data_IF_977573744028
#
_entry.id   IF_977573744028
#
_cell.length_a   1.000
_cell.length_b   1.000
_cell.length_c   1.000
_cell.angle_alpha   90.00
_cell.angle_beta   90.00
_cell.angle_gamma   90.00
#
_symmetry.space_group_name_H-M   'P 1'
#
loop_
_entity.id
_entity.type
_entity.pdbx_description
1 polymer ?
#
# COMPACT_ATOMS: atom_id res chain seq x y z
N UNK A 1 -33.03 -26.11 -13.72
CA UNK A 1 -31.94 -25.46 -14.51
C UNK A 1 -30.36 -25.75 -14.12
N UNK A 2 -29.93 -27.20 -14.99
CA UNK A 2 -29.00 -27.65 -14.66
C UNK A 2 -27.76 -26.91 -16.00
N UNK A 3 -26.94 -26.32 -15.42
CA UNK A 3 -25.20 -25.65 -16.58
C UNK A 3 -24.99 -26.57 -16.62
N UNK A 4 -24.46 -27.07 -17.77
CA UNK A 4 -23.71 -28.39 -18.01
C UNK A 4 -22.48 -28.21 -17.87
N UNK A 5 -21.99 -29.34 -17.20
CA UNK A 5 -21.07 -29.41 -16.19
C UNK A 5 -19.64 -29.39 -17.21
N UNK A 6 -20.12 -29.56 -18.44
CA UNK A 6 -18.98 -29.71 -19.44
C UNK A 6 -18.20 -28.44 -19.80
N UNK A 7 -19.47 -27.45 -19.46
CA UNK A 7 -19.52 -25.92 -19.62
C UNK A 7 -17.93 -24.83 -18.71
N UNK A 8 -18.60 -25.58 -17.65
CA UNK A 8 -17.55 -25.27 -16.42
C UNK A 8 -16.67 -25.52 -16.43
N UNK A 9 -15.92 -26.99 -17.15
CA UNK A 9 -14.27 -27.38 -16.85
C UNK A 9 -13.79 -26.53 -17.66
N UNK A 10 -14.24 -26.10 -18.92
CA UNK A 10 -13.77 -25.23 -19.91
C UNK A 10 -13.53 -24.15 -19.36
N UNK A 11 -14.56 -23.30 -18.99
CA UNK A 11 -14.16 -21.82 -18.29
C UNK A 11 -12.97 -21.94 -16.90
N UNK A 12 -13.10 -23.03 -16.43
CA UNK A 12 -12.05 -23.34 -15.33
C UNK A 12 -10.35 -23.38 -15.82
N UNK A 13 -10.36 -24.04 -16.69
CA UNK A 13 -9.22 -23.69 -18.03
C UNK A 13 -8.71 -23.06 -18.31
N UNK A 14 -9.82 -22.16 -19.03
CA UNK A 14 -9.49 -20.73 -19.05
C UNK A 14 -8.83 -20.29 -18.41
N UNK A 15 -9.69 -19.77 -17.00
CA UNK A 15 -9.34 -19.25 -15.92
C UNK A 15 -8.10 -19.22 -15.49
N UNK A 16 -7.44 -20.39 -15.46
CA UNK A 16 -6.20 -20.71 -14.58
C UNK A 16 -5.07 -20.55 -15.92
N UNK A 17 -5.66 -19.93 -17.46
CA UNK A 17 -4.96 -19.01 -17.78
C UNK A 17 -4.31 -17.45 -17.75
N UNK A 18 -5.91 -16.94 -17.40
CA UNK A 18 -5.86 -15.55 -17.25
C UNK A 18 -5.52 -15.14 -15.70
N UNK A 19 -6.05 -16.34 -14.77
CA UNK A 19 -5.72 -15.45 -13.72
C UNK A 19 -4.02 -16.42 -13.11
N UNK A 20 -3.73 -15.62 -11.70
CA UNK A 20 -2.84 -16.01 -11.21
C UNK A 20 -2.96 -17.67 -9.88
N UNK A 21 -2.07 -18.12 -10.01
CA UNK A 21 -2.33 -19.66 -9.26
C UNK A 21 -3.43 -18.99 -7.73
N UNK A 22 -2.55 -17.83 -7.16
CA UNK A 22 -3.48 -17.86 -6.23
C UNK A 22 -4.95 -17.35 -6.55
N UNK A 23 -5.13 -16.55 -7.04
CA UNK A 23 -6.55 -15.77 -7.38
C UNK A 23 -7.83 -16.90 -8.14
N UNK A 24 -6.74 -18.09 -8.32
CA UNK A 24 -7.66 -19.37 -8.78
C UNK A 24 -7.52 -20.18 -8.04
N UNK A 25 -6.80 -20.41 -7.02
CA UNK A 25 -7.07 -21.11 -5.72
C UNK A 25 -8.43 -20.52 -4.71
N UNK A 26 -8.12 -19.32 -4.31
CA UNK A 26 -9.53 -18.47 -3.82
C UNK A 26 -10.47 -18.60 -4.68
N UNK A 27 -10.84 -18.14 -6.26
CA UNK A 27 -12.05 -18.12 -6.91
C UNK A 27 -12.56 -19.61 -6.90
N UNK A 28 -11.42 -20.50 -6.87
CA UNK A 28 -12.05 -22.00 -7.04
C UNK A 28 -12.79 -22.11 -5.19
N UNK A 29 -12.18 -21.83 -4.46
CA UNK A 29 -12.84 -21.91 -3.08
C UNK A 29 -13.93 -21.03 -3.06
N UNK A 30 -14.02 -20.25 -3.46
CA UNK A 30 -15.11 -19.29 -3.04
C UNK A 30 -16.46 -20.09 -3.93
N UNK A 31 -16.32 -20.72 -5.49
CA UNK A 31 -17.18 -21.37 -6.21
C UNK A 31 -17.56 -22.72 -5.02
N UNK A 32 -16.83 -23.43 -4.74
CA UNK A 32 -17.43 -24.42 -4.18
C UNK A 32 -17.82 -24.26 -2.41
N UNK A 33 -17.68 -23.11 -2.43
CA UNK A 33 -18.21 -22.96 -1.09
C UNK A 33 -17.16 -23.18 0.07
N UNK A 34 -15.94 -23.48 0.09
CA UNK A 34 -14.85 -23.92 0.96
C UNK A 34 -14.07 -22.73 1.44
N UNK A 35 -14.43 -22.61 2.54
CA UNK A 35 -13.91 -21.37 3.21
C UNK A 35 -13.24 -21.86 4.07
N UNK A 36 -12.53 -20.84 5.40
CA UNK A 36 -11.18 -21.44 6.67
C UNK A 36 -12.22 -21.94 7.43
N UNK A 37 -12.23 -23.46 7.45
CA UNK A 37 -13.01 -24.09 8.61
C UNK A 37 -12.24 -24.13 9.67
N UNK A 38 -11.30 -23.70 10.25
CA UNK A 38 -10.32 -23.17 11.65
C UNK A 38 -9.98 -21.74 11.58
N UNK A 39 -10.27 -21.16 12.60
CA UNK A 39 -9.73 -19.80 12.95
C UNK A 39 -8.19 -20.09 13.52
N UNK A 40 -7.48 -19.66 12.17
CA UNK A 40 -5.62 -20.12 12.80
C UNK A 40 -5.46 -18.85 14.33
N UNK A 41 -4.13 -18.98 15.07
CA UNK A 41 -3.72 -18.21 15.95
C UNK A 41 -3.81 -16.68 14.99
N UNK A 42 -3.38 -16.95 14.59
CA UNK A 42 -3.16 -15.16 13.35
C UNK A 42 -4.65 -14.88 12.81
N UNK A 43 -5.68 -15.26 13.27
CA UNK A 43 -6.82 -14.99 13.51
C UNK A 43 -7.58 -14.41 14.94
N UNK A 44 -6.79 -15.00 15.85
CA UNK A 44 -7.32 -14.88 17.17
C UNK A 44 -6.96 -13.56 17.76
N UNK A 45 -5.55 -13.32 17.39
CA UNK A 45 -4.39 -12.03 18.18
C UNK A 45 -4.45 -10.92 17.04
N UNK A 46 -4.51 -9.87 17.72
CA UNK A 46 -4.37 -8.79 16.42
C UNK A 46 -4.00 -8.75 15.74
N UNK A 47 -3.70 -9.10 14.35
CA UNK A 47 -2.76 -9.30 13.34
C UNK A 47 -1.88 -7.34 13.65
N UNK A 48 -0.75 -8.47 13.30
CA UNK A 48 0.48 -7.20 13.46
C UNK A 48 0.51 -6.00 12.71
N UNK A 49 0.40 -4.56 12.42
CA UNK A 49 -0.20 -3.58 11.55
C UNK A 49 1.18 -3.15 10.58
N UNK A 50 0.74 -4.24 9.16
CA UNK A 50 1.86 -4.10 8.40
C UNK A 50 1.94 -2.68 7.74
N UNK A 51 0.98 -1.78 7.93
CA UNK A 51 1.54 -0.49 7.02
C UNK A 51 0.59 0.81 7.91
N UNK A 52 1.03 1.91 7.98
CA UNK A 52 0.73 3.13 8.90
C UNK A 52 0.50 4.14 7.94
N UNK A 53 0.11 4.78 7.11
CA UNK A 53 -0.21 5.97 6.56
C UNK A 53 -1.07 6.87 6.60
N UNK A 54 -0.89 8.24 5.93
CA UNK A 54 -1.55 9.47 6.20
C UNK A 54 -1.62 9.94 4.95
N UNK A 55 -2.99 10.15 4.29
CA UNK A 55 -3.31 10.88 2.65
C UNK A 55 -4.17 11.82 3.39
N UNK A 56 -4.36 12.87 2.43
CA UNK A 56 -5.67 14.18 2.30
C UNK A 56 -5.71 14.98 1.09
N UNK A 57 -6.38 15.12 0.97
CA UNK A 57 -7.12 15.87 -0.19
C UNK A 57 -7.12 17.28 -0.11
N UNK A 58 -6.53 18.05 -0.66
CA UNK A 58 -6.11 19.47 -0.61
C UNK A 58 -6.69 19.98 -2.17
N UNK A 59 -6.93 21.14 -2.00
CA UNK A 59 -7.27 22.12 -3.39
C UNK A 59 -6.04 21.97 -4.33
N UNK A 60 -6.23 22.55 -5.50
CA UNK A 60 -5.05 22.14 -6.32
C UNK A 60 -4.15 23.00 -6.02
N UNK A 61 -2.65 22.66 -5.83
CA UNK A 61 -1.67 23.04 -5.38
C UNK A 61 -0.60 22.84 -6.45
N UNK A 62 0.01 23.90 -7.15
CA UNK A 62 0.53 24.16 -8.26
C UNK A 62 2.32 23.83 -8.02
N UNK A 63 2.17 24.83 -6.60
CA UNK A 63 3.61 25.69 -6.53
C UNK A 63 4.53 24.39 -5.42
N UNK A 64 5.77 24.78 -6.22
CA UNK A 64 6.94 23.27 -5.45
C UNK A 64 7.12 23.88 -3.86
N UNK A 65 6.89 24.79 -3.83
CA UNK A 65 6.91 25.15 -1.80
C UNK A 65 6.08 24.49 -1.22
N UNK A 66 4.53 24.82 -1.77
CA UNK A 66 3.63 24.29 -1.41
C UNK A 66 3.61 23.16 -1.33
N UNK A 67 3.77 22.11 -1.63
CA UNK A 67 4.07 20.38 -2.01
C UNK A 67 4.92 20.26 -1.22
N UNK A 68 5.85 20.84 -0.95
CA UNK A 68 6.74 20.25 0.19
C UNK A 68 6.43 20.85 1.51
N UNK A 69 5.73 21.85 1.82
CA UNK A 69 5.43 22.23 2.89
C UNK A 69 3.94 21.25 3.30
N UNK A 70 3.47 21.11 2.56
CA UNK A 70 2.42 19.60 2.28
C UNK A 70 2.64 18.43 2.60
N UNK A 71 3.84 17.91 2.54
CA UNK A 71 4.57 16.77 2.37
C UNK A 71 4.83 16.54 3.89
N UNK A 72 6.18 17.65 4.52
CA UNK A 72 6.49 18.08 5.52
C UNK A 72 5.25 18.03 6.90
N UNK A 73 4.54 18.60 6.10
CA UNK A 73 3.00 18.41 7.52
C UNK A 73 2.42 17.30 7.21
N UNK A 74 2.29 15.92 6.15
CA UNK A 74 1.87 15.27 6.16
C UNK A 74 2.81 14.02 6.71
N UNK A 75 3.91 14.21 6.78
CA UNK A 75 5.65 13.25 7.66
C UNK A 75 5.27 13.48 9.11
N UNK A 76 5.33 14.79 9.61
CA UNK A 76 4.76 15.33 10.93
C UNK A 76 3.68 14.48 11.66
N UNK A 77 2.67 14.56 11.00
CA UNK A 77 1.55 13.53 11.26
C UNK A 77 1.69 12.09 10.85
N UNK A 78 2.00 11.49 9.83
CA UNK A 78 3.07 10.23 10.29
C UNK A 78 3.82 9.75 11.36
N UNK A 79 4.92 10.87 11.58
CA UNK A 79 5.48 10.54 12.44
C UNK A 79 4.93 10.28 14.59
N UNK A 80 4.16 11.09 14.30
CA UNK A 80 2.87 11.00 15.20
C UNK A 80 2.19 10.04 15.46
N UNK A 81 1.67 9.33 14.09
CA UNK A 81 1.20 8.23 14.46
C UNK A 81 1.77 6.99 14.23
N UNK A 82 3.13 6.89 13.96
CA UNK A 82 4.35 5.46 14.12
C UNK A 82 4.45 5.82 15.64
N UNK A 83 4.18 6.32 16.31
CA UNK A 83 4.15 5.97 18.13
C UNK A 83 4.30 4.60 18.31
N UNK A 84 6.03 4.28 18.44
CA UNK A 84 6.20 2.72 19.00
C UNK A 84 6.21 1.64 17.94
N UNK A 85 6.13 2.05 16.31
CA UNK A 85 6.17 1.37 15.61
C UNK A 85 7.45 2.23 14.54
N UNK A 86 7.91 1.39 13.97
CA UNK A 86 9.06 1.32 12.94
C UNK A 86 8.76 0.72 11.71
N UNK A 87 8.90 1.44 10.60
CA UNK A 87 9.03 0.95 9.22
C UNK A 87 10.30 1.18 8.46
N UNK A 88 10.31 -0.15 7.77
CA UNK A 88 12.19 0.33 6.67
C UNK A 88 11.72 1.04 5.15
N UNK A 89 10.35 0.73 4.56
CA UNK A 89 9.85 1.25 4.06
C UNK A 89 8.48 2.32 4.07
N UNK A 90 8.77 3.54 3.11
CA UNK A 90 8.41 4.64 3.11
C UNK A 90 7.75 4.53 1.65
N UNK A 91 6.44 4.84 1.23
CA UNK A 91 5.93 5.38 0.33
C UNK A 91 5.15 6.99 0.45
N UNK A 92 5.37 7.53 -0.95
CA UNK A 92 4.82 8.27 -1.19
C UNK A 92 3.72 8.53 -1.97
N UNK A 93 2.29 9.22 -1.83
CA UNK A 93 1.61 8.82 -3.16
C UNK A 93 0.98 10.05 -3.51
N UNK A 94 1.05 10.41 -4.85
CA UNK A 94 0.84 11.99 -5.39
C UNK A 94 -0.65 11.43 -6.52
N UNK A 95 -1.51 12.14 -6.00
CA UNK A 95 -2.70 12.02 -7.04
C UNK A 95 -2.92 13.34 -7.67
N UNK A 96 -2.57 13.29 -9.21
CA UNK A 96 -2.89 14.62 -9.69
C UNK A 96 -4.77 14.93 -9.98
N UNK A 97 -4.54 16.30 -10.59
CA UNK A 97 -6.17 17.02 -10.59
C UNK A 97 -6.73 15.84 -11.90
N UNK A 98 -5.98 15.42 -12.75
CA UNK A 98 -7.01 14.71 -13.58
C UNK A 98 -7.07 12.84 -13.06
N UNK A 99 -7.40 12.95 -11.56
CA UNK A 99 -7.26 11.97 -10.80
C UNK A 99 -6.10 10.71 -10.81
N UNK A 100 -4.84 10.64 -11.92
CA UNK A 100 -3.64 9.76 -11.98
C UNK A 100 -2.79 9.68 -10.93
N UNK A 101 -3.04 8.66 -10.10
CA UNK A 101 -2.25 8.04 -8.85
C UNK A 101 -0.72 7.87 -9.63
N UNK A 102 0.24 8.14 -8.50
CA UNK A 102 1.42 8.02 -8.92
C UNK A 102 2.31 7.76 -7.56
N UNK A 103 2.68 6.16 -7.26
CA UNK A 103 3.00 5.91 -6.04
C UNK A 103 4.70 5.79 -6.35
N UNK A 104 5.57 6.34 -5.26
CA UNK A 104 7.06 6.44 -5.04
C UNK A 104 7.30 5.66 -3.74
N UNK A 105 8.32 4.07 -3.61
CA UNK A 105 8.55 3.31 -2.45
C UNK A 105 9.77 3.23 -2.56
N UNK A 106 10.33 3.39 -1.57
CA UNK A 106 11.80 4.10 -1.30
C UNK A 106 11.99 2.70 0.36
N UNK A 107 12.91 1.74 0.39
CA UNK A 107 13.21 0.80 1.28
C UNK A 107 14.60 1.36 1.70
N UNK A 108 14.58 1.87 3.27
CA UNK A 108 16.05 2.57 3.86
C UNK A 108 16.55 1.01 4.37
N UNK A 109 17.47 1.52 4.37
CA UNK A 109 19.08 0.40 4.95
C UNK A 109 18.64 0.09 6.24
N UNK A 110 18.06 1.25 7.15
CA UNK A 110 17.90 1.20 9.01
C UNK A 110 16.67 1.47 9.10
N UNK A 111 15.67 0.94 10.17
CA UNK A 111 14.69 1.45 10.67
C UNK A 111 14.78 2.34 11.75
N UNK A 112 15.00 3.85 10.54
CA UNK A 112 15.51 5.20 11.24
C UNK A 112 14.38 6.21 10.13
N UNK A 113 13.59 6.67 10.67
CA UNK A 113 12.63 7.59 10.23
C UNK A 113 12.89 8.78 11.31
N UNK A 114 14.52 9.40 10.88
CA UNK A 114 14.54 10.45 11.25
C UNK A 114 13.88 11.35 10.42
N UNK A 115 13.21 12.48 10.67
CA UNK A 115 12.55 13.55 10.11
C UNK A 115 13.85 14.51 10.68
N UNK A 116 14.92 14.55 9.15
CA UNK A 116 15.75 15.59 9.01
C UNK A 116 14.73 16.70 8.15
N UNK A 117 13.81 17.11 9.17
CA UNK A 117 13.54 18.72 9.10
C UNK A 117 14.53 19.62 8.53
N UNK A 118 14.72 20.50 7.29
CA UNK A 118 15.61 21.14 6.87
C UNK A 118 14.95 22.27 7.50
N UNK A 119 15.66 22.89 9.07
CA UNK A 119 15.74 23.98 9.56
C UNK A 119 16.12 25.18 9.37
N UNK A 120 16.63 25.14 8.01
CA UNK A 120 17.37 26.61 7.60
C UNK A 120 17.46 26.59 5.90
N UNK A 121 17.24 27.42 4.91
CA UNK A 121 17.18 27.20 3.45
C UNK A 121 18.37 27.34 2.99
N UNK A 122 19.62 27.32 3.24
CA UNK A 122 20.95 27.01 2.61
C UNK A 122 21.98 25.60 3.27
N UNK A 123 21.66 24.41 1.86
CA UNK A 123 22.67 24.19 1.45
C UNK A 123 22.51 22.78 0.79
N UNK A 124 22.52 22.51 -0.16
CA UNK A 124 22.83 21.42 -1.17
C UNK A 124 22.68 20.04 -0.94
N UNK A 125 21.39 19.06 -1.33
CA UNK A 125 20.89 17.90 -1.72
C UNK A 125 22.24 17.51 -2.17
N UNK A 126 23.17 16.72 -1.35
CA UNK A 126 23.96 16.02 -1.75
C UNK A 126 23.29 14.74 -1.47
N UNK A 127 22.68 13.58 -2.40
CA UNK A 127 22.97 12.25 -2.97
C UNK A 127 24.45 11.66 -2.88
N UNK A 128 24.85 11.51 -1.63
CA UNK A 128 26.29 10.10 -1.72
C UNK A 128 25.74 9.32 -2.73
N UNK A 129 26.97 8.78 -3.24
CA UNK A 129 27.71 7.75 -4.30
C UNK A 129 26.86 6.54 -4.35
#
# INVERSE_FOLDING_TARGET
MATNAHQDFRQVAIAKLVFTPHSMDWLTRAVVGIGRSQRSESDREYQERKSISVSRTFRELSQPKDLEGKLSDLALKLFKDLDGHKGKTLTITVKSVDFKVTSKSVTLPMFEIALQIPTSPSSDFVFGS
#
